data_IF_330783720039
#
_entry.id   IF_330783720039
#
_cell.length_a   1.000
_cell.length_b   1.000
_cell.length_c   1.000
_cell.angle_alpha   90.00
_cell.angle_beta   90.00
_cell.angle_gamma   90.00
#
_symmetry.space_group_name_H-M   'P 1'
#
loop_
_entity.id
_entity.type
_entity.pdbx_description
1 polymer ?
#
# COMPACT_ATOMS: atom_id res chain seq x y z
N UNK A 1 -16.14 -14.65 35.68
CA UNK A 1 -16.59 -14.29 34.50
C UNK A 1 -16.14 -12.62 34.70
N UNK A 2 -15.62 -11.94 33.39
CA UNK A 2 -16.18 -10.60 32.86
C UNK A 2 -14.59 -9.84 33.12
N UNK A 3 -13.68 -9.85 32.63
CA UNK A 3 -12.54 -8.84 32.13
C UNK A 3 -12.37 -8.28 30.44
N UNK A 4 -13.00 -9.51 29.66
CA UNK A 4 -13.16 -9.12 28.41
C UNK A 4 -13.59 -8.17 27.44
N UNK A 5 -14.54 -7.77 28.07
CA UNK A 5 -15.93 -7.35 27.56
C UNK A 5 -16.05 -5.64 27.65
N UNK A 6 -15.40 -4.93 28.44
CA UNK A 6 -15.64 -3.76 28.57
C UNK A 6 -14.85 -2.67 27.73
N UNK A 7 -13.75 -3.26 26.54
CA UNK A 7 -12.50 -2.46 26.34
C UNK A 7 -13.30 -2.25 24.60
N UNK A 8 -14.26 -3.37 23.97
CA UNK A 8 -14.72 -3.02 22.57
C UNK A 8 -16.24 -2.30 22.55
N UNK A 9 -16.24 -2.10 24.13
CA UNK A 9 -17.74 -1.42 24.01
C UNK A 9 -17.68 -0.12 24.26
N UNK A 10 -16.39 0.70 24.96
CA UNK A 10 -16.11 2.18 25.23
C UNK A 10 -15.92 2.76 23.71
N UNK A 11 -15.08 1.81 23.42
CA UNK A 11 -14.22 2.56 21.53
C UNK A 11 -15.77 3.10 20.77
N UNK A 12 -16.79 1.94 20.88
CA UNK A 12 -18.04 2.30 19.76
C UNK A 12 -18.46 3.41 20.27
N UNK A 13 -18.94 3.84 21.26
CA UNK A 13 -19.12 5.13 22.20
C UNK A 13 -18.29 6.40 21.93
N UNK A 14 -17.26 6.70 21.55
CA UNK A 14 -16.56 7.65 21.69
C UNK A 14 -16.02 7.58 19.59
N UNK A 15 -16.75 8.46 18.70
CA UNK A 15 -16.47 8.68 17.42
C UNK A 15 -15.28 9.28 17.03
N UNK A 16 -14.12 7.94 17.46
CA UNK A 16 -13.41 7.30 16.78
C UNK A 16 -12.94 7.19 15.70
N UNK A 17 -12.49 8.23 14.91
CA UNK A 17 -12.13 7.83 13.67
C UNK A 17 -11.53 6.15 12.84
N UNK A 18 -12.50 5.45 12.59
CA UNK A 18 -11.92 4.11 12.29
C UNK A 18 -11.20 3.92 10.70
N UNK A 19 -10.04 3.59 10.73
CA UNK A 19 -9.61 2.45 9.47
C UNK A 19 -10.21 2.00 8.61
N UNK A 20 -10.82 1.75 7.39
CA UNK A 20 -11.20 1.76 6.34
C UNK A 20 -10.40 0.54 5.53
N UNK A 21 -9.78 -0.68 5.42
CA UNK A 21 -8.91 -1.51 5.02
C UNK A 21 -9.54 -1.87 4.02
N UNK A 22 -9.49 -2.17 2.16
CA UNK A 22 -9.69 -2.98 1.37
C UNK A 22 -8.85 -3.20 0.27
N UNK A 23 -9.22 -4.72 0.14
CA UNK A 23 -8.34 -5.49 -0.99
C UNK A 23 -8.79 -4.68 -2.39
N UNK A 24 -8.04 -4.24 -3.32
CA UNK A 24 -8.24 -3.83 -4.16
C UNK A 24 -8.21 -4.27 -5.34
N UNK A 25 -6.85 -5.09 -5.52
CA UNK A 25 -7.01 -5.84 -6.65
C UNK A 25 -5.73 -6.90 -6.44
N UNK A 26 -5.02 -7.61 -7.55
CA UNK A 26 -4.19 -8.74 -7.57
C UNK A 26 -3.56 -8.56 -8.67
N UNK A 27 -2.19 -8.18 -8.89
CA UNK A 27 -1.72 -8.34 -9.90
C UNK A 27 -0.64 -9.69 -10.58
N UNK A 28 -0.52 -10.16 -11.69
CA UNK A 28 0.29 -11.30 -12.68
C UNK A 28 1.23 -11.05 -12.98
N UNK A 29 2.65 -10.47 -13.09
CA UNK A 29 3.04 -10.41 -13.64
C UNK A 29 3.88 -8.87 -13.65
N UNK A 30 5.02 -8.98 -13.67
CA UNK A 30 5.92 -7.46 -13.78
C UNK A 30 5.43 -6.26 -14.90
N UNK A 31 4.18 -6.81 -15.80
CA UNK A 31 4.09 -5.89 -16.62
C UNK A 31 1.93 -5.16 -15.58
N UNK A 32 1.92 -6.37 -14.97
CA UNK A 32 0.15 -5.92 -14.07
C UNK A 32 1.03 -5.15 -13.17
N UNK A 33 1.98 -5.35 -12.16
CA UNK A 33 2.71 -4.67 -11.30
C UNK A 33 2.80 -3.23 -11.53
N UNK A 34 3.46 -2.87 -12.86
CA UNK A 34 3.88 -1.59 -13.18
C UNK A 34 2.89 -0.87 -13.80
N UNK A 35 1.63 -1.48 -14.21
CA UNK A 35 0.38 -0.57 -14.66
C UNK A 35 0.20 -0.14 -13.29
N UNK A 36 -0.50 -1.37 -12.25
CA UNK A 36 -0.84 -0.48 -11.07
C UNK A 36 0.13 0.64 -10.32
N UNK A 37 1.67 0.74 -10.72
CA UNK A 37 2.40 1.35 -9.96
C UNK A 37 1.73 2.90 -10.65
N UNK A 38 1.63 2.87 -11.92
CA UNK A 38 1.59 4.52 -12.76
C UNK A 38 0.25 4.59 -12.14
N UNK A 39 -0.46 3.46 -12.41
CA UNK A 39 -2.25 3.82 -11.75
C UNK A 39 -2.19 4.83 -10.42
N UNK A 40 -1.15 3.92 -9.44
CA UNK A 40 -1.61 4.72 -8.15
C UNK A 40 -0.80 6.33 -7.80
N UNK A 41 0.63 6.07 -9.07
CA UNK A 41 1.44 7.18 -8.98
C UNK A 41 1.01 8.51 -9.42
N UNK A 42 -0.10 8.02 -10.48
CA UNK A 42 -0.46 9.01 -11.63
C UNK A 42 0.79 9.38 -12.71
N UNK A 43 1.06 8.68 -12.86
CA UNK A 43 2.88 8.42 -14.01
C UNK A 43 2.08 9.06 -14.94
N UNK A 44 2.69 10.47 -15.71
CA UNK A 44 2.13 10.72 -17.10
C UNK A 44 0.87 12.04 -16.61
N UNK A 45 0.17 11.96 -15.99
CA UNK A 45 -0.74 12.88 -15.64
C UNK A 45 -0.57 14.33 -15.16
N UNK A 46 1.02 14.88 -15.20
CA UNK A 46 1.70 15.66 -15.10
C UNK A 46 2.09 16.00 -14.13
N UNK A 47 2.91 16.94 -13.73
CA UNK A 47 3.98 17.12 -11.98
C UNK A 47 3.05 17.50 -11.24
N UNK A 48 1.84 18.10 -11.51
CA UNK A 48 1.20 18.97 -10.20
C UNK A 48 0.12 17.27 -9.87
N UNK A 49 -0.20 16.10 -10.43
CA UNK A 49 -0.90 15.54 -10.24
C UNK A 49 -0.45 14.25 -9.49
N UNK A 50 1.04 13.96 -10.40
CA UNK A 50 1.99 12.62 -10.19
C UNK A 50 2.29 12.83 -8.48
N UNK A 51 2.17 11.25 -8.11
CA UNK A 51 2.67 10.82 -6.72
C UNK A 51 3.45 10.43 -6.40
N UNK A 52 4.39 10.98 -5.78
CA UNK A 52 5.67 9.76 -5.59
C UNK A 52 5.48 8.05 -4.69
N UNK A 53 5.69 6.98 -4.93
CA UNK A 53 5.74 5.70 -3.78
C UNK A 53 6.45 5.70 -3.06
N UNK A 54 6.75 5.55 -1.78
CA UNK A 54 7.37 5.11 -1.06
C UNK A 54 7.76 3.39 -1.13
N UNK A 55 9.13 2.97 -0.99
CA UNK A 55 9.40 1.69 -0.63
C UNK A 55 9.19 1.20 0.28
N UNK A 56 9.46 -0.17 0.49
CA UNK A 56 9.75 -0.50 2.05
C UNK A 56 10.98 0.00 2.41
N UNK A 57 12.16 0.11 1.87
CA UNK A 57 13.21 0.75 1.88
C UNK A 57 13.49 2.07 2.41
N UNK A 58 12.57 2.88 1.91
CA UNK A 58 12.52 4.32 2.51
C UNK A 58 12.81 5.23 1.13
N UNK A 59 12.93 4.55 -0.18
CA UNK A 59 12.79 5.01 -1.15
C UNK A 59 12.04 5.75 -2.05
N UNK A 60 12.11 7.06 -2.58
CA UNK A 60 10.57 7.76 -3.02
C UNK A 60 10.91 7.56 -4.63
N UNK A 61 9.88 6.58 -5.26
CA UNK A 61 10.04 6.54 -6.38
C UNK A 61 9.17 7.53 -7.13
N UNK A 62 9.47 8.01 -8.44
CA UNK A 62 8.65 9.34 -8.82
C UNK A 62 8.56 9.10 -10.99
N UNK A 63 9.91 7.73 -11.43
CA UNK A 63 9.91 8.39 -12.68
C UNK A 63 9.45 6.76 -12.95
N UNK A 64 9.01 6.58 -14.42
CA UNK A 64 8.68 5.27 -14.56
C UNK A 64 9.35 4.14 -15.24
N UNK A 65 10.70 4.44 -15.17
CA UNK A 65 11.96 3.90 -15.02
C UNK A 65 12.32 2.87 -13.67
N UNK A 66 12.18 3.60 -12.96
CA UNK A 66 12.80 2.73 -11.94
C UNK A 66 11.43 1.97 -11.19
N UNK A 67 10.33 2.11 -11.21
CA UNK A 67 9.38 1.76 -10.84
C UNK A 67 9.41 0.51 -12.03
N UNK A 68 9.49 0.52 -13.62
CA UNK A 68 9.53 -0.25 -14.29
C UNK A 68 10.45 -1.68 -13.57
N UNK A 69 11.88 -1.74 -13.43
CA UNK A 69 13.15 -1.97 -12.40
C UNK A 69 12.43 -3.06 -12.03
N UNK A 70 11.72 -2.22 -10.69
CA UNK A 70 11.28 -2.45 -9.39
C UNK A 70 10.18 -3.98 -9.41
N UNK A 71 9.28 -3.48 -10.65
CA UNK A 71 7.79 -4.47 -10.98
C UNK A 71 8.73 -5.87 -12.02
N UNK A 72 9.79 -5.75 -13.02
CA UNK A 72 10.27 -6.58 -12.98
C UNK A 72 10.96 -7.65 -12.51
N UNK A 73 11.49 -6.89 -11.13
CA UNK A 73 12.12 -7.29 -10.00
C UNK A 73 11.11 -8.25 -8.95
N UNK A 74 9.93 -8.18 -8.69
CA UNK A 74 8.94 -8.18 -8.21
C UNK A 74 8.68 -9.64 -8.77
N UNK A 75 8.54 -9.71 -10.16
CA UNK A 75 8.32 -10.47 -10.96
C UNK A 75 9.43 -12.07 -11.14
N UNK A 76 10.63 -11.17 -11.22
CA UNK A 76 11.53 -12.51 -11.53
C UNK A 76 11.80 -12.77 -10.36
N UNK A 77 11.11 -12.42 -9.05
CA UNK A 77 11.89 -13.21 -8.00
C UNK A 77 10.68 -13.81 -7.69
N UNK A 78 9.15 -13.94 -8.32
CA UNK A 78 8.14 -14.64 -8.30
C UNK A 78 8.35 -16.01 -8.82
N UNK A 79 9.21 -15.60 -10.38
CA UNK A 79 9.67 -16.99 -10.86
C UNK A 79 10.61 -17.77 -10.56
N UNK A 80 11.23 -17.42 -9.31
CA UNK A 80 12.33 -17.76 -8.95
C UNK A 80 12.54 -18.95 -7.89
N UNK A 81 12.65 -20.34 -8.35
CA UNK A 81 12.60 -21.25 -7.65
C UNK A 81 12.55 -22.38 -8.12
N UNK A 82 12.20 -23.61 -7.21
CA UNK A 82 11.84 -25.22 -8.25
C UNK A 82 10.69 -25.14 -8.26
N UNK A 83 9.71 -24.53 -7.55
CA UNK A 83 8.32 -24.14 -7.74
C UNK A 83 8.20 -22.85 -7.67
N UNK A 84 7.54 -22.40 -8.97
CA UNK A 84 6.96 -20.89 -9.14
C UNK A 84 5.94 -20.68 -8.09
N UNK A 85 6.24 -19.80 -7.54
CA UNK A 85 5.47 -19.34 -6.27
C UNK A 85 4.14 -19.01 -6.99
N UNK A 86 3.22 -20.45 -6.23
CA UNK A 86 1.68 -19.92 -7.07
C UNK A 86 0.84 -18.72 -6.10
N UNK A 87 0.62 -17.55 -7.10
CA UNK A 87 0.32 -16.99 -6.30
C UNK A 87 0.07 -15.50 -7.23
N UNK A 88 -0.75 -14.46 -6.52
CA UNK A 88 -0.25 -13.00 -7.41
C UNK A 88 1.26 -12.33 -7.09
N UNK A 89 1.71 -11.90 -8.32
CA UNK A 89 2.73 -11.00 -7.91
C UNK A 89 2.95 -9.61 -7.02
N UNK A 90 1.71 -9.18 -7.29
CA UNK A 90 0.92 -8.29 -5.87
C UNK A 90 -0.19 -8.47 -5.58
N UNK A 91 -0.39 -7.87 -4.47
CA UNK A 91 -1.77 -7.53 -3.85
C UNK A 91 -1.93 -5.97 -3.76
N UNK A 92 -2.44 -5.34 -4.08
CA UNK A 92 -3.30 -3.63 -3.73
C UNK A 92 -4.03 -3.67 -2.53
N UNK A 93 -3.83 -2.86 -1.66
CA UNK A 93 -4.34 -2.38 -0.48
C UNK A 93 -5.09 -0.70 -0.35
N UNK A 94 -5.79 -0.46 0.12
CA UNK A 94 -6.50 0.76 0.64
C UNK A 94 -7.24 0.93 1.39
N UNK A 95 -5.84 2.07 2.62
CA UNK A 95 -6.27 2.14 3.98
C UNK A 95 -6.90 3.32 3.65
N UNK A 96 -7.91 3.93 4.43
CA UNK A 96 -8.96 5.41 4.12
C UNK A 96 -9.18 5.56 5.60
N UNK A 97 -9.04 6.88 5.76
CA UNK A 97 -10.24 7.42 7.20
C UNK A 97 -10.87 8.43 6.46
N UNK A 98 -11.89 8.85 7.39
CA UNK A 98 -13.00 9.95 7.35
C UNK A 98 -12.23 11.43 7.08
N UNK A 99 -12.98 12.43 6.46
CA UNK A 99 -12.63 13.79 5.93
C UNK A 99 -12.19 14.54 7.12
N UNK A 100 -11.24 15.08 7.28
CA UNK A 100 -10.65 15.79 8.16
C UNK A 100 -9.65 15.12 9.78
N UNK A 101 -9.24 13.97 9.22
CA UNK A 101 -7.84 13.28 9.70
C UNK A 101 -6.54 13.76 8.63
N UNK A 102 -5.78 14.07 9.65
CA UNK A 102 -4.65 14.47 9.20
C UNK A 102 -3.88 13.90 8.19
N UNK A 103 -3.55 13.84 7.06
CA UNK A 103 -2.95 13.53 5.91
C UNK A 103 -1.82 13.04 6.09
N UNK A 104 -0.82 13.55 6.45
CA UNK A 104 0.77 13.18 6.63
C UNK A 104 0.71 12.10 7.98
N UNK A 105 -0.19 12.59 9.02
CA UNK A 105 -0.36 11.30 10.15
C UNK A 105 -1.18 10.08 9.77
N UNK A 106 -1.61 10.09 8.89
CA UNK A 106 -2.50 8.75 8.16
C UNK A 106 -0.96 7.86 7.15
N UNK A 107 -0.79 8.43 6.63
CA UNK A 107 0.53 8.10 6.15
C UNK A 107 1.46 7.96 6.66
N UNK A 108 1.98 8.24 7.37
CA UNK A 108 2.87 7.82 8.69
C UNK A 108 2.62 6.74 9.18
N UNK A 109 1.14 6.60 10.00
CA UNK A 109 0.48 5.31 10.55
C UNK A 109 0.56 3.83 9.79
N UNK A 110 0.03 3.91 8.19
CA UNK A 110 0.29 3.89 7.32
C UNK A 110 1.34 3.12 6.56
N UNK A 111 2.45 4.13 6.69
CA UNK A 111 4.07 3.72 6.53
C UNK A 111 4.43 2.70 7.70
N UNK A 112 3.74 2.86 8.85
CA UNK A 112 4.07 2.00 10.52
C UNK A 112 3.60 0.65 10.30
N UNK A 113 2.47 0.76 10.06
CA UNK A 113 1.65 -0.70 9.63
C UNK A 113 2.28 -1.48 8.57
N UNK A 114 2.92 -1.12 7.86
CA UNK A 114 3.51 -1.96 6.65
C UNK A 114 4.78 -2.24 6.49
N UNK A 115 5.21 -1.31 7.39
CA UNK A 115 6.85 -1.80 7.99
C UNK A 115 6.83 -3.06 9.13
N UNK A 116 5.84 -2.86 9.79
CA UNK A 116 5.46 -4.64 11.15
C UNK A 116 4.82 -5.21 10.34
N UNK A 117 3.57 -5.39 9.43
CA UNK A 117 3.11 -6.05 9.04
C UNK A 117 3.27 -6.75 7.44
N UNK A 118 3.87 -6.36 6.99
CA UNK A 118 4.72 -6.91 6.04
C UNK A 118 6.30 -6.75 5.94
N UNK A 119 6.78 -6.64 6.87
CA UNK A 119 8.28 -6.87 7.12
C UNK A 119 8.97 -7.76 6.43
N UNK A 120 8.66 -9.00 6.06
CA UNK A 120 8.91 -10.19 5.25
C UNK A 120 8.69 -9.89 3.74
N UNK A 121 8.43 -8.84 3.39
CA UNK A 121 7.59 -8.34 1.88
C UNK A 121 7.87 -7.02 1.49
N UNK A 122 8.33 -7.00 0.27
CA UNK A 122 9.27 -5.75 -0.24
C UNK A 122 7.24 -4.79 -0.94
N UNK A 123 6.94 -3.97 -0.21
CA UNK A 123 5.61 -3.20 -0.75
C UNK A 123 6.06 -1.67 -1.64
N UNK A 124 5.06 -0.81 -2.14
CA UNK A 124 5.43 0.54 -2.38
C UNK A 124 3.81 1.30 -1.66
N UNK A 125 4.19 2.54 -1.36
CA UNK A 125 3.00 3.19 -0.76
C UNK A 125 2.78 4.49 -1.61
N UNK A 126 1.41 4.69 -1.89
CA UNK A 126 1.47 6.67 -1.77
C UNK A 126 0.59 7.02 -1.19
N UNK A 127 0.33 8.33 -0.73
CA UNK A 127 -1.16 8.75 -0.51
C UNK A 127 -2.22 9.47 -1.65
N UNK A 128 -3.46 9.44 -1.25
CA UNK A 128 -4.13 10.08 -2.10
C UNK A 128 -5.04 11.03 -1.39
N UNK A 129 -4.64 12.86 -1.28
CA UNK A 129 -5.85 13.24 -0.81
C UNK A 129 -6.63 14.33 -1.34
N UNK A 130 -7.19 13.66 -2.70
CA UNK A 130 -7.69 14.57 -3.69
C UNK A 130 -9.14 13.98 -3.86
N UNK A 131 -9.52 12.97 -3.07
CA UNK A 131 -11.17 11.75 -3.22
C UNK A 131 -11.82 12.35 -1.96
#
# INVERSE_FOLDING_TARGET
MSGQATMAADRTSRRVPEVMVRITGRQHGGGHVMANFAYISRLGHGSDEELGLETSEGVMLRDGRDMQILATDWHSFEMDGDARRKGATSISMILSMPTGTDPERLKAAALDFAREEFANRSWVAGLHVDR
#
